data_IF_469412800573
#
_entry.id   IF_469412800573
#
_cell.length_a   1.000
_cell.length_b   1.000
_cell.length_c   1.000
_cell.angle_alpha   90.00
_cell.angle_beta   90.00
_cell.angle_gamma   90.00
#
_symmetry.space_group_name_H-M   'P 1'
#
loop_
_entity.id
_entity.type
_entity.pdbx_description
1 polymer ?
#
# COMPACT_ATOMS: atom_id res chain seq x y z
N UNK A 1 9.95 17.02 12.44
CA UNK A 1 9.41 15.05 12.05
C UNK A 1 8.13 15.06 11.32
N UNK A 2 7.09 15.98 11.26
CA UNK A 2 5.90 15.72 10.62
C UNK A 2 6.12 15.75 9.02
N UNK A 3 7.24 16.25 8.25
CA UNK A 3 7.68 16.09 6.88
C UNK A 3 7.91 14.80 6.53
N UNK A 4 8.43 13.98 7.75
CA UNK A 4 9.24 13.15 6.88
C UNK A 4 8.15 11.51 7.24
N UNK A 5 7.28 12.03 8.38
CA UNK A 5 5.85 10.83 8.21
C UNK A 5 5.01 10.46 6.91
N UNK A 6 4.91 12.07 5.90
CA UNK A 6 4.55 11.94 5.08
C UNK A 6 4.80 11.00 4.15
N UNK A 7 6.20 11.40 3.86
CA UNK A 7 7.18 10.16 2.80
C UNK A 7 6.78 8.92 2.89
N UNK A 8 6.54 8.47 4.72
CA UNK A 8 6.43 6.94 4.55
C UNK A 8 4.92 6.42 4.25
N UNK A 9 4.25 7.45 4.28
CA UNK A 9 2.81 6.54 3.84
C UNK A 9 2.56 5.85 2.84
N UNK A 10 3.18 5.48 1.87
CA UNK A 10 3.10 4.70 0.94
C UNK A 10 3.88 3.57 1.83
N UNK A 11 4.87 3.15 2.29
CA UNK A 11 5.18 2.18 2.56
C UNK A 11 4.80 1.47 3.91
N UNK A 12 3.99 2.33 4.68
CA UNK A 12 3.00 1.85 5.96
C UNK A 12 1.69 1.53 5.35
N UNK A 13 0.89 1.84 4.25
CA UNK A 13 -0.07 1.28 3.66
C UNK A 13 0.37 0.04 3.52
N UNK A 14 1.59 -0.11 2.83
CA UNK A 14 2.17 -1.58 2.20
C UNK A 14 2.03 -2.41 3.58
N UNK A 15 3.19 -2.34 4.41
CA UNK A 15 3.23 -2.71 5.31
C UNK A 15 1.51 -3.39 6.15
N UNK A 16 0.65 -2.27 6.36
CA UNK A 16 -0.64 -2.36 6.89
C UNK A 16 -1.45 -3.82 6.17
N UNK A 17 -1.12 -3.62 4.60
CA UNK A 17 -1.78 -4.18 3.88
C UNK A 17 -1.11 -5.51 3.76
N UNK A 18 0.09 -5.92 3.78
CA UNK A 18 0.77 -7.56 4.13
C UNK A 18 0.67 -8.38 5.32
N UNK A 19 0.07 -7.15 6.53
CA UNK A 19 -0.07 -7.85 7.90
C UNK A 19 -1.65 -8.66 7.55
N UNK A 20 -2.42 -7.76 7.05
CA UNK A 20 -3.75 -7.81 7.08
C UNK A 20 -3.95 -9.53 5.86
N UNK A 21 -2.91 -9.47 5.01
CA UNK A 21 -2.84 -10.71 3.92
C UNK A 21 -2.67 -11.63 4.99
N UNK A 22 -1.13 -11.38 5.47
CA UNK A 22 -0.70 -12.76 6.31
C UNK A 22 -1.43 -13.35 7.41
N UNK A 23 -1.94 -12.40 8.09
CA UNK A 23 -2.94 -12.54 9.49
C UNK A 23 -4.27 -13.24 8.71
N UNK A 24 -4.66 -12.90 7.90
CA UNK A 24 -6.17 -13.85 7.02
C UNK A 24 -5.86 -15.05 6.24
N UNK A 25 -4.83 -15.09 5.65
CA UNK A 25 -4.17 -16.64 5.25
C UNK A 25 -4.44 -17.63 6.74
N UNK A 26 -3.07 -17.05 7.78
CA UNK A 26 -3.28 -17.97 9.21
C UNK A 26 -4.62 -18.10 9.97
N UNK A 27 -5.71 -17.33 9.63
CA UNK A 27 -7.10 -17.40 9.86
C UNK A 27 -8.12 -18.15 8.87
N UNK A 28 -7.87 -18.25 8.03
CA UNK A 28 -8.62 -18.90 6.82
C UNK A 28 -8.09 -20.38 7.44
N UNK A 29 -7.17 -21.06 7.48
CA UNK A 29 -6.27 -22.29 7.76
C UNK A 29 -6.75 -22.97 9.05
N UNK A 30 -7.34 -21.78 9.90
CA UNK A 30 -7.32 -22.18 11.46
C UNK A 30 -9.03 -22.57 11.50
N UNK A 31 -9.90 -22.10 10.47
CA UNK A 31 -11.35 -21.84 10.09
C UNK A 31 -12.13 -22.12 8.90
N UNK A 32 -11.13 -22.85 8.57
CA UNK A 32 -11.69 -23.87 6.82
C UNK A 32 -12.60 -22.82 6.00
N UNK A 33 -12.46 -21.44 5.59
CA UNK A 33 -12.63 -20.47 4.83
C UNK A 33 -12.23 -19.79 4.22
N UNK A 34 -11.61 -20.34 3.17
CA UNK A 34 -11.35 -19.94 1.78
C UNK A 34 -11.37 -18.52 1.72
N UNK A 35 -13.00 -18.85 1.29
CA UNK A 35 -13.49 -17.10 0.52
C UNK A 35 -13.65 -16.04 1.42
N UNK A 36 -13.38 -16.06 3.08
CA UNK A 36 -13.17 -15.05 3.74
C UNK A 36 -12.00 -14.52 3.33
N UNK A 37 -10.57 -15.32 3.81
CA UNK A 37 -9.56 -15.06 3.06
C UNK A 37 -9.56 -14.50 1.85
N UNK A 38 -9.95 -14.30 0.32
CA UNK A 38 -10.23 -13.93 -0.55
C UNK A 38 -11.02 -12.25 -0.79
N UNK A 39 -11.77 -12.57 -0.03
CA UNK A 39 -12.24 -11.69 0.14
C UNK A 39 -11.87 -10.10 0.75
N UNK A 40 -10.83 -10.54 2.02
CA UNK A 40 -10.45 -9.78 2.92
C UNK A 40 -8.50 -9.35 1.65
N UNK A 41 -8.22 -10.54 0.89
CA UNK A 41 -6.97 -9.94 0.04
C UNK A 41 -7.47 -8.95 -0.60
N UNK A 42 -8.30 -9.57 -1.45
CA UNK A 42 -9.11 -8.38 -2.56
C UNK A 42 -9.91 -6.79 -1.97
N UNK A 43 -10.31 -7.08 -1.29
CA UNK A 43 -10.51 -6.17 -0.06
C UNK A 43 -9.42 -5.10 -0.02
N UNK A 44 -8.58 -5.98 0.88
CA UNK A 44 -7.23 -4.74 1.26
C UNK A 44 -6.72 -4.41 0.75
N UNK A 45 -6.32 -5.27 -0.79
CA UNK A 45 -5.56 -4.47 -2.30
C UNK A 45 -5.78 -3.67 -2.67
N UNK A 46 -7.31 -3.22 -2.86
CA UNK A 46 -8.16 -2.81 -3.40
C UNK A 46 -8.15 -1.06 -2.44
N UNK A 47 -8.20 -0.98 -1.45
CA UNK A 47 -8.19 0.00 -0.29
C UNK A 47 -6.59 0.47 -0.07
N UNK A 48 -5.72 -0.30 -0.73
CA UNK A 48 -4.17 -0.33 -0.02
C UNK A 48 -3.76 0.86 -1.81
N UNK A 49 -4.18 0.44 -3.22
CA UNK A 49 -4.29 0.37 -4.31
C UNK A 49 -4.90 2.30 -3.79
N UNK A 50 -5.96 1.90 -3.54
CA UNK A 50 -6.51 3.31 -4.00
C UNK A 50 -6.18 4.64 -2.87
N UNK A 51 -5.61 3.99 -1.46
CA UNK A 51 -4.70 5.08 -0.52
C UNK A 51 -3.49 5.64 -0.86
N UNK A 52 -2.56 4.78 -1.45
CA UNK A 52 -1.58 5.27 -2.22
C UNK A 52 -1.56 5.97 -3.11
N UNK A 53 -2.70 5.57 -4.16
CA UNK A 53 -3.20 6.47 -5.47
C UNK A 53 -3.46 8.11 -5.20
N UNK A 54 -4.59 7.94 -4.13
CA UNK A 54 -4.80 9.21 -3.43
C UNK A 54 -3.78 9.98 -3.06
N UNK A 55 -2.82 9.59 -2.06
CA UNK A 55 -2.12 10.32 -1.51
C UNK A 55 -0.86 10.77 -2.52
N UNK A 56 -0.22 9.95 -3.35
CA UNK A 56 0.79 10.33 -4.74
C UNK A 56 -0.38 11.62 -5.29
N UNK A 57 -1.91 11.62 -6.07
CA UNK A 57 -2.09 12.32 -6.54
C UNK A 57 -2.66 13.50 -5.60
N UNK A 58 -2.43 13.50 -4.29
CA UNK A 58 -2.57 14.90 -3.36
C UNK A 58 -0.96 15.31 -3.16
N UNK A 59 -0.30 14.46 -3.77
CA UNK A 59 1.40 14.88 -3.53
C UNK A 59 1.52 16.08 -4.39
N UNK A 60 1.37 15.24 -5.93
CA UNK A 60 1.06 16.27 -7.21
C UNK A 60 0.33 17.58 -7.30
N UNK A 61 -0.77 17.11 -6.49
CA UNK A 61 -1.42 18.43 -7.05
C UNK A 61 -1.58 19.53 -6.25
N UNK A 62 -0.89 19.60 -5.02
CA UNK A 62 -0.05 20.30 -3.99
C UNK A 62 1.20 21.11 -4.35
N UNK A 63 1.65 20.74 -5.98
CA UNK A 63 2.87 21.27 -6.23
C UNK A 63 2.83 22.76 -6.69
N UNK A 64 1.79 22.90 -7.95
CA UNK A 64 1.55 23.21 -8.40
C UNK A 64 1.00 24.89 -7.59
N UNK A 65 1.49 25.06 -6.26
CA UNK A 65 1.13 26.27 -5.20
C UNK A 65 2.41 26.74 -4.69
N UNK A 66 3.55 26.13 -4.88
CA UNK A 66 4.48 26.61 -3.72
C UNK A 66 6.07 26.44 -4.75
N UNK A 67 6.32 27.88 -5.20
CA UNK A 67 8.11 28.15 -5.36
C UNK A 67 8.86 27.11 -4.37
N UNK A 68 9.10 25.85 -4.56
CA UNK A 68 9.43 24.69 -3.73
C UNK A 68 11.36 25.07 -3.81
N UNK A 69 12.35 24.98 -2.83
CA UNK A 69 13.40 25.33 -2.67
C UNK A 69 13.83 23.88 -3.11
N UNK A 70 15.15 23.61 -3.49
CA UNK A 70 15.70 22.35 -3.96
C UNK A 70 15.26 20.77 -3.16
N UNK A 71 15.30 21.29 -1.71
CA UNK A 71 15.63 19.72 -0.81
C UNK A 71 13.99 19.67 -0.82
N UNK A 72 13.22 20.66 -1.05
CA UNK A 72 11.66 19.61 -0.96
C UNK A 72 10.82 19.09 -2.47
N UNK A 73 12.20 19.73 -3.17
CA UNK A 73 11.59 18.69 -4.37
C UNK A 73 12.10 17.32 -4.30
N UNK A 74 13.28 17.48 -3.46
CA UNK A 74 14.25 15.82 -3.57
C UNK A 74 13.08 14.85 -2.59
N UNK A 75 12.58 15.37 -1.45
CA UNK A 75 11.62 14.95 -0.55
C UNK A 75 10.65 14.37 -1.54
N UNK A 76 10.04 15.29 -2.17
CA UNK A 76 8.71 14.93 -3.14
C UNK A 76 9.02 13.71 -3.92
N UNK A 77 9.78 13.37 -4.26
CA UNK A 77 10.53 13.16 -6.25
C UNK A 77 10.46 11.93 -4.68
N UNK A 78 11.05 11.44 -3.73
CA UNK A 78 11.83 10.33 -2.83
C UNK A 78 10.25 9.43 -2.38
N UNK A 79 9.29 10.56 -1.82
CA UNK A 79 7.97 9.94 -1.71
C UNK A 79 7.04 9.14 -2.73
N UNK A 80 7.41 10.04 -3.96
CA UNK A 80 6.73 9.66 -5.08
C UNK A 80 6.97 8.27 -5.78
N UNK A 81 8.43 7.69 -5.39
CA UNK A 81 9.18 6.85 -5.94
C UNK A 81 8.27 5.74 -4.23
N UNK A 82 8.39 6.07 -3.32
CA UNK A 82 8.24 5.00 -2.30
C UNK A 82 6.64 4.56 -2.33
N UNK A 83 6.02 5.81 -2.78
CA UNK A 83 4.45 5.08 -3.36
C UNK A 83 4.61 4.44 -4.31
N UNK A 84 4.73 4.69 -5.74
CA UNK A 84 5.21 3.60 -6.73
C UNK A 84 5.96 2.52 -6.52
N UNK A 85 6.98 1.90 -5.40
CA UNK A 85 7.55 0.96 -4.93
C UNK A 85 6.30 0.22 -3.81
N UNK A 86 5.68 1.40 -3.28
CA UNK A 86 4.56 0.54 -2.43
C UNK A 86 3.47 0.05 -3.37
N UNK A 87 2.91 0.56 -4.25
CA UNK A 87 2.01 0.10 -5.38
C UNK A 87 2.63 -1.16 -5.97
N UNK A 88 3.80 -1.44 -6.64
CA UNK A 88 4.65 -2.73 -7.13
C UNK A 88 3.81 -4.02 -5.73
N UNK A 89 4.79 -3.52 -4.33
CA UNK A 89 4.77 -4.58 -3.48
C UNK A 89 2.84 -4.96 -3.17
N UNK A 90 2.07 -3.72 -3.34
CA UNK A 90 1.01 -4.20 -2.89
C UNK A 90 0.17 -5.38 -4.12
N UNK A 91 0.55 -4.80 -5.29
CA UNK A 91 -0.25 -5.24 -6.36
C UNK A 91 0.60 -7.29 -6.35
N UNK A 92 1.75 -7.06 -6.19
CA UNK A 92 2.34 -8.22 -6.66
C UNK A 92 1.99 -9.48 -5.17
N UNK A 93 2.07 -8.47 -3.53
CA UNK A 93 1.16 -9.16 -2.80
C UNK A 93 0.05 -9.53 -3.13
N UNK A 94 -0.80 -8.65 -3.02
CA UNK A 94 -2.46 -9.42 -3.44
C UNK A 94 -2.44 -10.51 -4.53
N UNK A 95 -1.87 -10.28 -5.85
CA UNK A 95 -1.73 -11.17 -7.12
C UNK A 95 -0.94 -12.93 -6.24
N UNK A 96 -0.27 -12.96 -5.44
CA UNK A 96 0.17 -13.98 -5.09
C UNK A 96 -0.99 -14.66 -4.11
N UNK A 97 -1.07 -13.68 -3.43
CA UNK A 97 -2.04 -14.57 -2.57
C UNK A 97 -3.31 -14.74 -2.60
N UNK A 98 -4.12 -14.63 -4.18
CA UNK A 98 -5.11 -15.05 -4.85
C UNK A 98 -4.99 -15.52 -5.76
N UNK A 99 -3.27 -15.79 -6.10
CA UNK A 99 -3.49 -17.59 -7.14
C UNK A 99 -3.11 -18.37 -6.17
N UNK A 100 -1.94 -18.17 -4.88
CA UNK A 100 -2.04 -19.41 -3.72
C UNK A 100 -2.98 -19.69 -3.18
N UNK A 101 -3.45 -21.16 -3.32
CA UNK A 101 -5.01 -21.80 -2.06
C UNK A 101 -4.43 -21.47 -0.92
N UNK A 102 -4.78 -20.70 -0.08
CA UNK A 102 -4.62 -20.82 1.35
C UNK A 102 -4.32 -21.23 1.78
N UNK A 103 -4.97 -22.84 1.61
CA UNK A 103 -5.03 -23.95 2.73
C UNK A 103 -4.53 -24.81 1.86
N UNK A 104 -3.14 -25.31 1.33
CA UNK A 104 -2.62 -26.74 0.68
C UNK A 104 -1.68 -27.77 1.11
#
# INVERSE_FOLDING_TARGET
MRRAGFALTGPLIWAAHFLAVYASESLACRWSEPAAHDAIVAGATFFAIAAILLHAHRTVRNTGASGSCEAERFIRLTALALDGLSLIGVCWAGLAALLLDACR
#
